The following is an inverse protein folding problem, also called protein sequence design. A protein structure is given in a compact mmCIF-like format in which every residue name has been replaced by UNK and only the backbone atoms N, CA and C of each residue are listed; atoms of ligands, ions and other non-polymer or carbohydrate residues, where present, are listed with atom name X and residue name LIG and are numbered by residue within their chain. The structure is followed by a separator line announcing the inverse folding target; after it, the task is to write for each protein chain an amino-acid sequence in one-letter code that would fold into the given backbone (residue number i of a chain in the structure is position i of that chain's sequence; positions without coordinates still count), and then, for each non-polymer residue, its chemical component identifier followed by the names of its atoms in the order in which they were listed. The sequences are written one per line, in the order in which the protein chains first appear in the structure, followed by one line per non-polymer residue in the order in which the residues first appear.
data_IF_789474762135
#
_entry.id   IF_789474762135
#
_cell.length_a   1.000
_cell.length_b   1.000
_cell.length_c   1.000
_cell.angle_alpha   90.00
_cell.angle_beta   90.00
_cell.angle_gamma   90.00
#
_symmetry.space_group_name_H-M   'P 1'
#
loop_
_entity.id
_entity.type
_entity.pdbx_description
1 polymer ?
#
# COMPACT_ATOMS: atom_id res chain seq x y z
N UNK A 1 9.54 6.52 -21.93
CA UNK A 1 10.14 6.45 -20.46
C UNK A 1 10.56 4.78 -20.80
N UNK A 2 11.55 4.62 -19.81
CA UNK A 2 11.78 3.33 -20.25
C UNK A 2 11.37 2.28 -18.50
N UNK A 3 11.51 1.18 -19.56
CA UNK A 3 11.12 0.12 -17.99
C UNK A 3 12.30 -0.26 -17.10
N UNK A 4 13.43 0.46 -16.97
CA UNK A 4 14.29 -0.36 -16.48
C UNK A 4 14.29 0.91 -15.41
N UNK A 5 13.85 2.54 -15.94
CA UNK A 5 13.95 3.34 -14.50
C UNK A 5 12.56 4.12 -14.20
N UNK A 6 11.38 3.16 -14.52
CA UNK A 6 10.57 3.03 -14.04
C UNK A 6 10.08 2.27 -12.81
N UNK A 7 9.50 3.07 -11.85
CA UNK A 7 9.27 2.46 -10.53
C UNK A 7 8.40 1.71 -10.73
N UNK A 8 8.01 0.29 -9.87
CA UNK A 8 7.41 -1.17 -9.78
C UNK A 8 6.21 -0.10 -9.03
N UNK A 9 4.97 0.08 -9.41
CA UNK A 9 4.24 0.70 -9.45
C UNK A 9 3.67 0.00 -7.90
N UNK A 10 3.39 -1.28 -8.00
CA UNK A 10 3.22 -1.93 -6.67
C UNK A 10 3.89 -1.59 -5.60
N UNK A 11 5.38 -1.24 -5.69
CA UNK A 11 6.29 -0.64 -4.54
C UNK A 11 5.32 1.10 -4.12
N UNK A 12 5.43 1.33 -5.13
CA UNK A 12 4.41 3.14 -4.65
C UNK A 12 3.52 2.84 -3.58
N UNK A 13 2.54 1.94 -4.39
CA UNK A 13 1.70 1.89 -3.53
C UNK A 13 1.80 1.06 -2.40
N UNK A 14 2.69 0.21 -2.37
CA UNK A 14 2.91 -0.27 -0.52
C UNK A 14 3.66 0.81 0.39
N UNK A 15 4.31 1.71 -0.42
CA UNK A 15 5.02 2.50 0.46
C UNK A 15 3.81 3.56 0.69
N UNK A 16 2.88 3.83 -0.14
CA UNK A 16 1.98 4.39 0.28
C UNK A 16 0.97 4.11 1.40
N UNK A 17 0.68 2.61 1.23
CA UNK A 17 -0.09 2.04 2.16
C UNK A 17 0.54 2.31 3.42
N UNK A 18 1.86 1.78 3.92
CA UNK A 18 2.75 1.98 4.78
C UNK A 18 2.71 3.55 5.41
N UNK A 19 3.05 4.44 4.80
CA UNK A 19 2.87 5.74 5.27
C UNK A 19 1.70 6.18 6.13
N UNK A 20 0.23 5.94 5.09
CA UNK A 20 -1.07 6.33 5.61
C UNK A 20 -1.73 5.33 7.20
N UNK A 21 -0.91 3.89 7.04
CA UNK A 21 -0.98 3.44 7.90
C UNK A 21 -0.29 4.18 9.36
N UNK A 22 0.86 4.05 9.32
CA UNK A 22 1.57 4.64 10.27
C UNK A 22 1.19 6.27 10.43
N UNK A 23 0.41 6.86 9.98
CA UNK A 23 -0.13 8.20 10.26
C UNK A 23 -1.08 7.82 10.91
N UNK A 24 -1.96 7.24 10.59
CA UNK A 24 -3.54 6.61 11.57
C UNK A 24 -3.38 5.89 12.76
N UNK A 25 -1.80 5.45 13.11
CA UNK A 25 -1.14 4.70 14.56
C UNK A 25 -1.97 3.44 14.45
N UNK A 26 -1.59 2.72 13.10
CA UNK A 26 -1.93 1.08 13.42
C UNK A 26 -1.21 0.38 12.88
N UNK A 27 -0.76 -0.70 13.48
CA UNK A 27 0.29 -1.50 13.59
C UNK A 27 0.05 -2.38 11.79
N UNK A 28 0.88 -3.11 11.58
CA UNK A 28 0.29 -4.26 10.15
C UNK A 28 -0.71 -5.05 10.59
N UNK A 29 -0.53 -5.29 11.72
CA UNK A 29 -1.46 -6.65 12.26
C UNK A 29 -3.30 -5.73 12.44
N UNK A 30 -2.91 -4.72 13.20
CA UNK A 30 -4.53 -3.76 13.16
C UNK A 30 -4.92 -3.40 11.49
N UNK A 31 -4.24 -3.46 10.69
CA UNK A 31 -4.31 -2.59 9.43
C UNK A 31 -5.33 -4.05 8.95
N UNK A 32 -4.05 -5.04 8.82
CA UNK A 32 -4.92 -6.66 8.57
C UNK A 32 -5.96 -7.20 8.65
N UNK A 33 -5.72 -6.84 10.68
CA UNK A 33 -7.57 -7.36 10.77
C UNK A 33 -8.79 -6.16 10.36
N UNK A 34 -8.61 -5.16 9.85
CA UNK A 34 -9.41 -4.29 9.72
C UNK A 34 -10.15 -4.50 7.80
N UNK A 35 -8.84 -4.66 6.92
CA UNK A 35 -9.22 -5.11 5.77
C UNK A 35 -10.38 -6.01 5.17
N UNK A 36 -10.91 -7.35 5.49
CA UNK A 36 -9.37 -8.16 6.40
C UNK A 36 -8.25 -8.66 6.01
N UNK A 37 -6.77 -8.62 6.03
CA UNK A 37 -6.36 -10.08 4.92
C UNK A 37 -5.30 -10.46 6.50
N UNK A 38 -4.27 -11.48 5.52
CA UNK A 38 -3.08 -11.80 6.80
C UNK A 38 -2.24 -10.93 7.36
N UNK A 39 -1.42 -11.21 7.82
CA UNK A 39 -0.27 -9.67 8.36
C UNK A 39 0.68 -9.85 7.85
N UNK A 40 0.90 -11.27 7.01
CA UNK A 40 2.20 -11.52 5.75
C UNK A 40 1.43 -10.86 4.76
N UNK A 41 0.09 -10.63 4.39
CA UNK A 41 -0.17 -10.15 3.40
C UNK A 41 0.46 -8.60 2.90
N UNK A 42 0.04 -7.94 4.44
CA UNK A 42 0.04 -6.42 4.51
C UNK A 42 1.68 -5.61 4.54
N UNK A 43 2.11 -7.09 5.26
CA UNK A 43 4.21 -6.76 5.26
C UNK A 43 4.05 -6.80 4.62
N UNK A 44 4.05 -8.12 3.25
CA UNK A 44 4.25 -7.94 1.75
C UNK A 44 4.30 -6.85 0.77
N UNK A 45 3.47 -6.49 1.10
CA UNK A 45 2.87 -5.06 0.25
C UNK A 45 4.07 -3.77 0.43
N UNK A 46 4.44 -4.06 1.85
CA UNK A 46 5.01 -2.72 2.36
C UNK A 46 5.90 -3.06 2.34
N UNK A 47 6.96 -3.84 1.35
CA UNK A 47 8.17 -4.47 1.84
C UNK A 47 8.73 -3.92 0.31
N UNK A 48 10.28 -4.08 0.10
CA UNK A 48 10.50 -3.47 -1.39
C UNK A 48 10.41 -4.77 -2.34
N UNK A 49 9.64 -6.02 -1.53
CA UNK A 49 9.46 -7.35 -2.57
C UNK A 49 8.09 -7.17 -3.20
N UNK A 50 7.81 -7.57 -4.57
CA UNK A 50 7.21 -7.75 -5.08
C UNK A 50 5.98 -8.43 -4.97
N UNK A 51 4.73 -7.40 -5.17
CA UNK A 51 3.87 -8.07 -4.32
C UNK A 51 2.48 -7.30 -4.88
N UNK A 52 1.38 -7.93 -6.07
CA UNK A 52 0.99 -7.50 -6.24
C UNK A 52 -0.77 -6.88 -6.07
N UNK A 53 -1.81 -6.10 -5.95
CA UNK A 53 -2.83 -5.94 -5.35
C UNK A 53 -3.64 -5.58 -6.29
N UNK A 54 -5.00 -5.79 -5.98
CA UNK A 54 -6.25 -5.64 -7.43
C UNK A 54 -6.81 -4.06 -6.48
N UNK A 55 -7.38 -3.41 -8.06
CA UNK A 55 -8.07 -2.47 -7.48
C UNK A 55 -8.89 -2.68 -6.56
N UNK A 56 -9.77 -3.65 -6.66
CA UNK A 56 -10.98 -3.94 -5.18
C UNK A 56 -9.86 -3.73 -3.80
N UNK A 57 -9.21 -4.40 -4.00
CA UNK A 57 -8.33 -4.89 -2.65
C UNK A 57 -7.84 -3.20 -2.44
N UNK A 58 -7.38 -2.32 -3.08
CA UNK A 58 -6.59 -1.43 -2.58
C UNK A 58 -7.59 -0.56 -2.09
N UNK A 59 -9.06 -0.26 -2.82
CA UNK A 59 -10.06 0.53 -2.33
C UNK A 59 -10.28 0.20 -0.80
N UNK A 60 -10.47 -1.22 -0.32
CA UNK A 60 -10.50 -1.52 1.08
C UNK A 60 -9.61 -0.81 1.34
N UNK A 61 -8.35 -1.22 1.39
CA UNK A 61 -7.03 -0.09 1.97
C UNK A 61 -7.45 1.38 1.85
N UNK A 62 -7.43 2.00 1.05
CA UNK A 62 -7.99 3.14 1.13
C UNK A 62 -9.36 3.72 1.71
N UNK A 63 -9.92 2.81 1.75
CA UNK A 63 -11.47 3.26 2.44
C UNK A 63 -11.11 3.10 4.19
N UNK A 64 -10.22 2.08 4.48
CA UNK A 64 -9.90 1.77 5.96
C UNK A 64 -9.00 3.07 6.57
N UNK A 65 -8.35 3.42 5.84
CA UNK A 65 -7.03 4.57 5.79
C UNK A 65 -7.47 5.68 5.20
N UNK A 66 -8.95 6.07 4.84
CA UNK A 66 -9.54 7.13 4.88
C UNK A 66 -9.15 8.29 4.24
N UNK A 67 -8.01 7.79 2.99
CA UNK A 67 -7.85 8.19 1.78
C UNK A 67 -8.32 8.37 0.44
N UNK A 68 -8.49 9.16 -0.30
CA UNK A 68 -8.46 8.77 -1.70
C UNK A 68 -7.73 7.77 -2.34
N UNK A 69 -8.11 6.98 -3.08
CA UNK A 69 -7.64 6.18 -3.68
C UNK A 69 -5.77 6.55 -4.79
N UNK A 70 -6.11 7.46 -5.43
CA UNK A 70 -5.33 8.10 -6.36
C UNK A 70 -4.09 8.53 -5.45
N UNK A 71 -4.59 8.91 -4.00
CA UNK A 71 -3.05 9.15 -3.29
C UNK A 71 -2.00 8.27 -3.27
N UNK A 72 -2.45 6.97 -3.40
CA UNK A 72 -1.51 5.67 -3.59
C UNK A 72 -0.54 5.33 -4.26
N UNK A 73 -0.74 6.03 -5.74
CA UNK A 73 -0.32 6.32 -6.73
C UNK A 73 0.60 7.26 -7.40
N UNK A 74 0.35 8.23 -5.84
CA UNK A 74 1.72 9.10 -6.17
C UNK A 74 3.04 8.70 -5.26
N UNK A 75 4.45 8.71 -6.17
CA UNK A 75 5.69 8.18 -5.70
C UNK A 75 5.89 9.90 -5.20
N UNK A 76 5.80 9.44 -3.57
CA UNK A 76 6.50 10.38 -2.73
C UNK A 76 8.07 10.06 -2.05
N UNK A 77 9.01 9.74 -3.11
CA UNK A 77 10.33 9.40 -3.07
C UNK A 77 11.17 10.22 -3.83
N UNK A 78 10.59 11.42 -4.93
CA UNK A 78 11.42 11.87 -5.69
C UNK A 78 11.73 13.01 -5.35
#
# INVERSE_FOLDING_TARGET
MTTSERKDIYNIVGSNIKKYRKEKGLTQHALADLIPVSDSFVAKLESITYQSISIDMLERFADVLEKDIYLFFIDNNK
#
